data_IF_545741140678
#
_entry.id   IF_545741140678
#
_cell.length_a   1.000
_cell.length_b   1.000
_cell.length_c   1.000
_cell.angle_alpha   90.00
_cell.angle_beta   90.00
_cell.angle_gamma   90.00
#
_symmetry.space_group_name_H-M   'P 1'
#
loop_
_entity.id
_entity.type
_entity.pdbx_description
1 polymer ?
#
# COMPACT_ATOMS: atom_id res chain seq x y z
N UNK A 1 -33.28 -13.85 16.65
CA UNK A 1 -31.62 -13.23 16.05
C UNK A 1 -30.60 -13.93 16.86
N UNK A 2 -29.72 -14.49 16.75
CA UNK A 2 -28.28 -14.98 17.59
C UNK A 2 -27.47 -14.00 17.14
N UNK A 3 -26.30 -14.66 18.49
CA UNK A 3 -24.55 -14.17 18.31
C UNK A 3 -23.97 -14.85 18.00
N UNK A 4 -23.30 -15.41 17.07
CA UNK A 4 -21.92 -15.84 17.07
C UNK A 4 -20.51 -15.93 17.25
N UNK A 5 -19.82 -15.76 17.48
CA UNK A 5 -18.51 -15.52 17.15
C UNK A 5 -17.34 -16.92 16.95
N UNK A 6 -16.62 -16.62 15.78
CA UNK A 6 -16.03 -17.70 15.60
C UNK A 6 -14.61 -17.31 15.23
N UNK A 7 -13.98 -18.32 15.90
CA UNK A 7 -12.17 -18.21 15.17
C UNK A 7 -11.97 -20.01 14.39
N UNK A 8 -11.47 -19.58 13.47
CA UNK A 8 -10.73 -20.30 12.33
C UNK A 8 -10.89 -21.96 12.51
N UNK A 9 -9.41 -21.93 13.89
CA UNK A 9 -8.90 -22.94 14.37
C UNK A 9 -9.36 -22.99 16.22
N UNK A 10 -10.02 -22.91 17.04
CA UNK A 10 -10.75 -22.35 17.29
C UNK A 10 -12.05 -22.46 18.06
N UNK A 11 -13.02 -23.12 17.30
CA UNK A 11 -14.22 -22.90 17.00
C UNK A 11 -15.28 -22.11 17.45
N UNK A 12 -16.46 -22.10 17.36
CA UNK A 12 -17.83 -20.95 17.35
C UNK A 12 -18.25 -21.40 18.90
N UNK A 13 -18.86 -20.10 19.22
CA UNK A 13 -19.47 -19.63 20.32
C UNK A 13 -20.73 -19.00 20.26
N UNK A 14 -21.52 -19.29 20.75
CA UNK A 14 -22.85 -19.02 20.48
C UNK A 14 -22.99 -17.80 21.61
N UNK A 15 -23.17 -16.35 21.64
CA UNK A 15 -23.57 -16.10 22.77
C UNK A 15 -24.85 -16.18 23.89
N UNK A 16 -24.49 -16.48 25.29
CA UNK A 16 -25.82 -17.25 25.77
C UNK A 16 -27.05 -16.28 26.20
N UNK A 17 -26.92 -15.35 26.19
CA UNK A 17 -27.69 -14.05 26.46
C UNK A 17 -27.82 -13.01 25.03
N UNK A 18 -28.82 -13.03 24.57
CA UNK A 18 -28.75 -11.60 23.15
C UNK A 18 -28.81 -10.47 24.07
N UNK A 19 -27.56 -9.62 23.16
CA UNK A 19 -27.34 -7.79 23.93
C UNK A 19 -28.54 -7.13 23.62
N UNK A 20 -28.52 -6.27 24.57
CA UNK A 20 -29.86 -5.57 24.44
C UNK A 20 -29.97 -4.67 23.85
N UNK A 21 -28.31 -4.31 23.33
CA UNK A 21 -28.25 -3.43 22.54
C UNK A 21 -27.44 -3.57 21.70
N UNK A 22 -27.13 -3.76 20.03
CA UNK A 22 -25.82 -3.27 19.27
C UNK A 22 -25.54 -2.57 18.31
N UNK A 23 -24.77 -1.87 18.27
CA UNK A 23 -24.42 -0.52 17.58
C UNK A 23 -23.58 -0.81 16.07
N UNK A 24 -23.72 -0.40 15.10
CA UNK A 24 -22.60 -1.24 13.90
C UNK A 24 -22.14 0.20 13.00
N UNK A 25 -21.58 1.34 13.61
CA UNK A 25 -20.56 2.36 13.39
C UNK A 25 -20.08 1.92 11.67
N UNK A 26 -20.26 2.63 10.73
CA UNK A 26 -19.57 3.08 9.63
C UNK A 26 -19.11 4.56 8.95
N UNK A 27 -17.65 4.40 9.58
CA UNK A 27 -17.49 5.61 9.18
C UNK A 27 -16.73 5.90 7.50
N UNK A 28 -16.54 7.06 6.84
CA UNK A 28 -16.26 7.75 5.26
C UNK A 28 -14.81 8.01 5.81
N UNK A 29 -13.71 7.85 5.22
CA UNK A 29 -12.46 9.07 5.28
C UNK A 29 -12.94 10.16 4.31
N UNK A 30 -13.31 10.89 4.76
CA UNK A 30 -13.83 12.18 3.91
C UNK A 30 -12.83 13.13 3.85
N UNK A 31 -12.57 13.95 2.95
CA UNK A 31 -11.58 14.88 3.32
C UNK A 31 -12.10 16.50 2.74
N UNK A 32 -12.44 17.02 3.03
CA UNK A 32 -12.71 18.71 2.53
C UNK A 32 -11.73 19.60 2.31
N UNK A 33 -11.55 20.14 1.13
CA UNK A 33 -10.99 20.91 0.21
C UNK A 33 -11.72 22.60 -0.03
N UNK A 34 -11.08 23.29 1.00
CA UNK A 34 -11.56 24.62 0.13
C UNK A 34 -10.87 25.45 -1.18
N UNK A 35 -11.41 24.96 -2.21
CA UNK A 35 -11.19 25.90 -3.67
C UNK A 35 -11.91 27.10 -3.21
N UNK A 36 -11.46 28.03 -4.04
CA UNK A 36 -11.21 29.89 -4.02
C UNK A 36 -12.42 29.97 -4.50
N UNK A 37 -12.74 29.45 -6.05
CA UNK A 37 -13.91 29.78 -6.54
C UNK A 37 -14.83 28.71 -6.65
N UNK A 38 -14.96 27.95 -5.92
CA UNK A 38 -15.45 26.76 -5.98
C UNK A 38 -16.43 26.52 -4.55
N UNK A 39 -15.72 27.07 -3.08
CA UNK A 39 -15.68 26.98 -1.89
C UNK A 39 -15.52 25.74 -1.40
N UNK A 40 -16.03 24.90 -0.32
CA UNK A 40 -15.92 23.72 0.74
C UNK A 40 -16.16 22.37 0.01
N UNK A 41 -15.32 21.91 -0.99
CA UNK A 41 -15.64 20.62 -1.85
C UNK A 41 -15.00 19.60 -1.04
N UNK A 42 -16.05 18.47 -0.99
CA UNK A 42 -15.80 17.03 -0.20
C UNK A 42 -15.38 15.92 -0.90
N UNK A 43 -13.81 15.76 -0.73
CA UNK A 43 -12.96 14.63 -1.40
C UNK A 43 -13.63 13.35 -0.69
N UNK A 44 -14.60 12.58 -1.23
CA UNK A 44 -15.05 11.41 -1.09
C UNK A 44 -13.84 10.32 -0.96
N UNK A 45 -13.21 10.12 0.49
CA UNK A 45 -12.34 9.10 0.09
C UNK A 45 -13.05 7.71 0.60
N UNK A 46 -12.07 6.36 1.38
CA UNK A 46 -12.74 5.31 1.02
C UNK A 46 -13.75 5.45 2.44
N UNK A 47 -14.58 4.07 2.70
CA UNK A 47 -15.20 3.50 3.90
C UNK A 47 -14.35 3.26 4.56
N UNK A 48 -13.75 4.10 6.10
CA UNK A 48 -13.48 3.19 7.36
C UNK A 48 -14.12 1.82 7.63
N UNK A 49 -13.33 1.30 8.60
CA UNK A 49 -13.25 -0.36 9.25
C UNK A 49 -14.67 0.06 9.97
N UNK A 50 -15.71 -0.86 9.95
CA UNK A 50 -16.73 -0.41 10.31
C UNK A 50 -16.75 -1.32 12.19
N UNK A 51 -16.97 -0.80 13.14
CA UNK A 51 -17.34 -0.32 14.33
C UNK A 51 -17.93 -1.38 15.05
N UNK A 52 -18.11 -2.16 15.96
CA UNK A 52 -19.49 -3.04 16.47
C UNK A 52 -18.87 -2.79 17.92
N UNK A 53 -20.06 -2.12 18.57
CA UNK A 53 -19.99 -2.29 20.14
C UNK A 53 -20.89 -2.97 20.46
N UNK A 54 -21.09 -4.32 21.00
CA UNK A 54 -22.19 -4.81 21.80
C UNK A 54 -22.05 -5.04 23.82
N UNK A 55 -22.85 -5.37 24.18
CA UNK A 55 -23.37 -4.80 25.76
C UNK A 55 -24.34 -6.22 25.97
N UNK A 56 -24.20 -7.17 26.75
CA UNK A 56 -24.78 -8.63 26.95
C UNK A 56 -24.24 -8.82 28.61
N UNK A 57 -24.79 -10.16 29.05
CA UNK A 57 -23.66 -10.60 30.17
C UNK A 57 -23.52 -12.30 29.78
N UNK A 58 -22.81 -13.12 30.90
CA UNK A 58 -22.77 -14.33 30.93
C UNK A 58 -23.64 -14.66 32.03
N UNK A 59 -24.54 -15.70 31.79
CA UNK A 59 -25.54 -16.33 32.80
C UNK A 59 -24.88 -17.55 34.04
N UNK A 60 -24.68 -16.92 34.71
CA UNK A 60 -24.22 -18.46 36.01
C UNK A 60 -25.50 -19.27 36.21
N UNK A 61 -26.29 -18.57 36.38
CA UNK A 61 -27.97 -19.09 36.46
C UNK A 61 -29.05 -19.79 34.95
N UNK A 62 -30.20 -20.24 35.73
CA UNK A 62 -30.92 -20.65 33.85
C UNK A 62 -31.49 -19.71 34.16
N UNK A 63 -31.97 -18.96 32.96
CA UNK A 63 -32.63 -17.85 32.44
C UNK A 63 -33.65 -18.70 31.09
N UNK A 64 -34.88 -18.15 31.48
CA UNK A 64 -35.86 -18.22 30.60
C UNK A 64 -35.26 -17.46 29.24
N UNK A 65 -34.69 -16.47 29.09
CA UNK A 65 -34.07 -15.93 27.67
C UNK A 65 -33.07 -16.45 27.13
N UNK A 66 -31.98 -16.82 28.00
CA UNK A 66 -30.65 -17.69 27.50
C UNK A 66 -31.03 -18.64 26.84
N UNK A 67 -30.05 -19.01 26.29
CA UNK A 67 -29.73 -20.45 25.39
C UNK A 67 -29.04 -21.34 26.19
N UNK A 68 -30.06 -22.08 26.66
CA UNK A 68 -28.97 -23.51 27.69
C UNK A 68 -28.45 -24.77 27.34
N UNK A 69 -28.56 -24.70 26.32
CA UNK A 69 -28.86 -26.10 25.06
C UNK A 69 -27.00 -26.51 25.31
N UNK A 70 -26.36 -25.17 25.88
CA UNK A 70 -24.85 -25.27 25.44
C UNK A 70 -24.02 -24.08 26.16
N UNK A 71 -24.59 -24.32 27.58
CA UNK A 71 -24.33 -23.10 28.53
C UNK A 71 -23.09 -23.97 29.64
N UNK A 72 -22.31 -23.11 29.16
CA UNK A 72 -20.66 -23.35 29.91
C UNK A 72 -20.55 -21.87 31.58
N UNK A 73 -19.43 -22.34 32.41
CA UNK A 73 -19.40 -21.12 32.80
C UNK A 73 -19.18 -20.05 32.76
N UNK A 74 -19.75 -18.55 33.07
CA UNK A 74 -19.21 -17.53 32.43
C UNK A 74 -17.85 -17.08 32.33
N UNK A 75 -17.15 -17.46 33.09
CA UNK A 75 -15.42 -17.21 33.05
C UNK A 75 -15.03 -18.17 32.18
N UNK A 76 -15.41 -19.13 31.22
CA UNK A 76 -15.39 -19.53 30.19
C UNK A 76 -15.00 -18.82 28.97
N UNK A 77 -16.64 -18.22 28.89
CA UNK A 77 -16.67 -17.32 27.64
C UNK A 77 -15.72 -16.23 27.67
N UNK A 78 -15.08 -15.90 28.95
CA UNK A 78 -14.40 -14.49 29.47
C UNK A 78 -12.95 -14.91 29.02
N UNK A 79 -12.37 -16.15 29.45
CA UNK A 79 -11.17 -16.76 28.74
C UNK A 79 -11.14 -17.29 27.40
N UNK A 80 -12.29 -17.83 26.66
CA UNK A 80 -12.16 -17.99 25.41
C UNK A 80 -12.01 -16.45 24.18
N UNK A 81 -12.66 -15.94 24.86
CA UNK A 81 -12.65 -14.53 24.31
C UNK A 81 -11.38 -13.88 24.56
N UNK A 82 -11.09 -13.96 25.69
CA UNK A 82 -9.60 -13.17 26.16
C UNK A 82 -8.09 -14.20 24.69
N UNK A 83 -8.26 -15.42 24.93
CA UNK A 83 -7.65 -16.39 23.79
C UNK A 83 -7.34 -15.65 22.82
N UNK A 84 -8.88 -15.77 22.55
CA UNK A 84 -9.18 -15.65 21.02
C UNK A 84 -8.55 -13.81 20.45
N UNK A 85 -8.50 -12.63 21.57
CA UNK A 85 -8.06 -11.27 21.66
C UNK A 85 -6.26 -11.58 21.76
N UNK A 86 -5.96 -12.41 22.08
CA UNK A 86 -4.35 -12.39 22.57
C UNK A 86 -3.96 -13.81 21.24
N UNK A 87 -4.37 -14.18 20.53
CA UNK A 87 -4.23 -14.97 19.98
C UNK A 87 -3.68 -14.00 18.44
N UNK A 88 -3.82 -12.72 18.45
CA UNK A 88 -4.01 -11.99 16.65
C UNK A 88 -4.24 -12.54 15.71
N UNK A 89 -5.32 -13.76 15.82
CA UNK A 89 -5.87 -14.08 14.69
C UNK A 89 -7.95 -13.49 14.22
N UNK A 90 -7.76 -13.21 12.92
CA UNK A 90 -8.88 -12.38 13.20
C UNK A 90 -10.40 -13.52 13.52
N UNK A 91 -11.11 -12.77 14.01
CA UNK A 91 -12.67 -13.73 14.53
C UNK A 91 -13.65 -13.35 13.66
N UNK A 92 -14.84 -14.20 13.34
CA UNK A 92 -15.68 -13.71 12.39
C UNK A 92 -17.19 -13.47 13.57
N UNK A 93 -17.31 -12.63 13.45
CA UNK A 93 -18.82 -12.12 14.02
C UNK A 93 -19.77 -12.24 12.89
N UNK A 94 -20.99 -13.13 13.21
CA UNK A 94 -22.60 -13.46 12.62
C UNK A 94 -23.48 -12.89 13.58
N UNK A 95 -24.38 -12.38 13.19
CA UNK A 95 -25.39 -11.63 13.56
C UNK A 95 -26.26 -12.13 12.81
N UNK A 96 -27.13 -13.46 12.56
CA UNK A 96 -27.88 -14.03 11.63
C UNK A 96 -29.32 -12.56 11.51
N UNK A 97 -29.26 -12.98 10.51
CA UNK A 97 -30.14 -11.60 9.85
C UNK A 97 -29.45 -10.40 9.79
N UNK A 98 -28.59 -10.09 10.28
CA UNK A 98 -27.66 -8.22 10.03
C UNK A 98 -26.48 -8.45 9.81
N UNK A 99 -25.86 -9.24 9.99
CA UNK A 99 -24.27 -9.07 9.67
C UNK A 99 -23.58 -10.43 9.81
N UNK A 100 -22.26 -10.51 8.54
CA UNK A 100 -21.51 -11.49 8.47
C UNK A 100 -20.40 -11.10 8.40
N UNK A 101 -19.04 -10.60 9.34
CA UNK A 101 -17.63 -10.58 8.96
C UNK A 101 -16.33 -10.81 9.94
N UNK A 102 -15.71 -10.52 9.45
CA UNK A 102 -14.41 -10.70 9.61
C UNK A 102 -14.01 -9.63 10.50
N UNK A 103 -13.55 -9.90 12.01
CA UNK A 103 -12.90 -8.70 13.46
C UNK A 103 -12.29 -8.92 13.85
N UNK A 104 -11.77 -8.08 14.56
CA UNK A 104 -10.70 -8.01 16.00
C UNK A 104 -11.37 -7.22 17.06
N UNK A 105 -10.94 -8.08 18.03
CA UNK A 105 -11.33 -7.75 19.61
C UNK A 105 -10.69 -6.67 19.65
N UNK A 106 -10.80 -5.21 19.75
CA UNK A 106 -10.24 -4.08 20.21
C UNK A 106 -10.29 -3.90 21.99
N UNK A 107 -11.23 -3.94 22.45
CA UNK A 107 -11.25 -3.52 23.51
C UNK A 107 -12.38 -4.81 24.49
N UNK A 108 -12.36 -5.13 25.50
CA UNK A 108 -12.84 -6.28 25.90
C UNK A 108 -13.20 -5.89 27.71
N UNK A 109 -14.30 -5.31 27.93
CA UNK A 109 -14.32 -5.00 29.74
C UNK A 109 -15.42 -6.23 29.95
N UNK A 110 -14.91 -6.53 31.27
CA UNK A 110 -16.51 -7.51 32.39
C UNK A 110 -16.15 -7.25 33.41
N UNK A 111 -17.18 -7.91 34.32
CA UNK A 111 -17.30 -7.50 35.48
C UNK A 111 -18.54 -8.36 36.36
N UNK A 112 -19.15 -8.45 37.51
CA UNK A 112 -19.99 -8.63 37.88
C UNK A 112 -20.44 -7.26 38.54
N UNK A 113 -21.95 -7.26 38.93
CA UNK A 113 -22.72 -6.19 39.00
C UNK A 113 -23.49 -6.77 40.43
N UNK A 114 -24.32 -7.93 40.68
CA UNK A 114 -25.25 -8.15 41.40
C UNK A 114 -24.76 -9.33 42.66
N UNK A 115 -23.80 -9.59 42.26
CA UNK A 115 -24.00 -11.12 43.38
C UNK A 115 -23.98 -12.39 43.15
N UNK A 116 -24.92 -11.94 41.48
CA UNK A 116 -25.55 -13.04 41.10
C UNK A 116 -24.13 -14.62 40.79
N UNK A 117 -23.21 -13.98 40.25
CA UNK A 117 -22.27 -14.84 39.30
C UNK A 117 -22.16 -14.64 38.13
N UNK A 118 -23.22 -13.40 37.89
CA UNK A 118 -23.33 -13.14 36.29
C UNK A 118 -22.60 -12.71 35.59
N UNK A 119 -21.34 -12.06 34.75
CA UNK A 119 -20.44 -11.66 34.33
C UNK A 119 -21.05 -10.60 33.02
N UNK A 120 -21.24 -9.64 33.40
CA UNK A 120 -21.70 -8.18 32.23
C UNK A 120 -20.39 -8.16 31.65
N UNK A 121 -20.24 -7.58 30.38
CA UNK A 121 -19.85 -7.34 29.56
C UNK A 121 -19.85 -6.25 28.65
N UNK A 122 -18.70 -5.88 27.89
CA UNK A 122 -19.03 -5.00 26.95
C UNK A 122 -17.72 -5.28 26.32
N UNK A 123 -18.32 -5.20 24.75
CA UNK A 123 -17.19 -5.89 23.92
C UNK A 123 -17.22 -4.71 22.65
N UNK A 124 -16.10 -4.28 21.92
CA UNK A 124 -15.92 -3.31 21.02
C UNK A 124 -14.95 -4.18 19.74
N UNK A 125 -15.59 -3.91 18.86
CA UNK A 125 -15.14 -4.58 17.73
C UNK A 125 -14.59 -4.45 16.66
N UNK A 126 -13.83 -4.16 15.73
CA UNK A 126 -13.58 -3.57 15.00
C UNK A 126 -13.42 -4.70 13.11
N UNK A 127 -13.75 -4.32 12.12
CA UNK A 127 -14.00 -4.67 10.99
C UNK A 127 -12.14 -5.23 10.66
N UNK A 128 -11.96 -6.43 10.38
CA UNK A 128 -10.84 -6.92 9.77
C UNK A 128 -10.80 -7.09 8.39
N UNK A 129 -9.79 -6.27 8.05
CA UNK A 129 -10.04 -6.52 6.28
C UNK A 129 -8.52 -6.88 5.59
N UNK A 130 -8.54 -8.15 5.35
CA UNK A 130 -7.49 -8.91 4.82
C UNK A 130 -6.95 -8.18 3.93
N UNK A 131 -5.20 -7.73 4.39
CA UNK A 131 -4.57 -7.25 3.52
C UNK A 131 -4.24 -8.32 2.19
N UNK A 132 -4.52 -7.98 1.23
CA UNK A 132 -4.10 -9.09 0.15
C UNK A 132 -3.22 -7.71 -0.88
N UNK A 133 -1.94 -8.44 -0.82
CA UNK A 133 -0.70 -8.21 -0.70
C UNK A 133 -0.65 -8.91 -2.54
N UNK A 134 -0.81 -8.18 -3.20
CA UNK A 134 -0.47 -8.66 -4.79
C UNK A 134 1.04 -9.36 -5.16
N UNK A 135 1.51 -10.58 -4.35
CA UNK A 135 2.78 -10.83 -4.68
C UNK A 135 3.22 -10.43 -6.19
N UNK A 136 4.14 -9.42 -6.03
CA UNK A 136 4.51 -9.21 -7.50
C UNK A 136 5.86 -10.04 -7.37
N UNK A 137 5.64 -11.48 -8.24
CA UNK A 137 6.54 -11.87 -8.55
C UNK A 137 7.58 -11.10 -9.17
N UNK A 138 8.55 -10.92 -8.82
CA UNK A 138 10.07 -10.62 -9.12
C UNK A 138 10.39 -11.66 -10.06
N UNK A 139 10.29 -11.88 -11.48
CA UNK A 139 11.19 -12.64 -11.99
C UNK A 139 12.59 -11.83 -12.09
N UNK A 140 13.17 -12.24 -11.08
CA UNK A 140 14.58 -11.98 -11.21
C UNK A 140 14.89 -12.93 -12.78
N UNK A 141 14.92 -12.36 -13.73
CA UNK A 141 15.50 -13.19 -15.07
C UNK A 141 17.12 -13.18 -14.27
N UNK A 142 17.06 -14.67 -13.54
CA UNK A 142 18.43 -14.39 -13.50
C UNK A 142 19.03 -14.52 -14.92
N UNK A 143 19.42 -13.25 -15.66
CA UNK A 143 20.36 -13.27 -16.43
C UNK A 143 21.68 -14.09 -16.33
N UNK A 144 21.81 -15.23 -16.77
CA UNK A 144 23.31 -16.26 -16.45
C UNK A 144 24.19 -15.14 -16.79
N UNK A 145 25.49 -14.71 -16.31
CA UNK A 145 26.44 -14.65 -16.79
C UNK A 145 26.89 -14.49 -18.05
N UNK A 146 26.09 -13.69 -18.88
CA UNK A 146 26.70 -13.62 -20.25
C UNK A 146 27.99 -12.63 -19.73
N UNK A 147 29.05 -13.34 -20.16
CA UNK A 147 30.34 -12.40 -20.44
C UNK A 147 30.17 -11.28 -21.63
N UNK A 148 29.68 -10.41 -21.04
CA UNK A 148 29.71 -9.33 -22.00
C UNK A 148 30.95 -9.18 -22.54
N UNK A 149 31.23 -9.47 -23.63
CA UNK A 149 32.03 -9.28 -24.11
C UNK A 149 32.23 -7.83 -23.78
N UNK A 150 33.51 -7.16 -22.96
CA UNK A 150 33.56 -5.85 -22.79
C UNK A 150 33.99 -5.45 -24.31
N UNK A 151 33.03 -5.03 -25.18
CA UNK A 151 33.63 -4.42 -26.53
C UNK A 151 34.13 -3.32 -25.91
N UNK A 152 35.70 -2.91 -26.16
CA UNK A 152 36.64 -2.06 -25.97
C UNK A 152 35.46 -0.69 -26.59
N UNK A 153 35.48 0.53 -25.68
CA UNK A 153 34.89 1.92 -26.53
C UNK A 153 35.11 1.64 -28.24
N UNK A 154 34.09 1.31 -28.86
CA UNK A 154 34.38 1.51 -30.20
C UNK A 154 34.71 2.96 -30.24
N UNK A 155 36.09 2.78 -30.78
CA UNK A 155 36.43 4.36 -31.34
C UNK A 155 35.42 4.86 -32.06
N UNK A 156 35.07 6.08 -31.80
CA UNK A 156 34.33 6.36 -32.63
C UNK A 156 35.13 7.06 -33.81
N UNK A 157 34.92 6.30 -34.96
CA UNK A 157 35.32 6.62 -36.28
C UNK A 157 34.73 7.81 -36.30
N UNK A 158 35.60 8.55 -36.21
CA UNK A 158 35.76 10.33 -36.16
C UNK A 158 35.02 10.54 -37.89
N UNK A 159 34.34 10.89 -38.41
CA UNK A 159 33.92 11.11 -39.45
C UNK A 159 34.79 12.50 -39.61
N UNK A 160 35.85 12.45 -40.84
CA UNK A 160 36.48 13.60 -41.58
C UNK A 160 35.77 14.21 -42.27
N UNK A 161 35.72 15.65 -42.68
CA UNK A 161 35.02 16.64 -42.89
C UNK A 161 36.31 17.15 -44.02
N UNK A 162 36.39 17.08 -45.41
CA UNK A 162 37.51 18.32 -46.07
C UNK A 162 36.47 19.48 -45.93
N UNK A 163 36.86 20.96 -45.96
CA UNK A 163 36.75 22.13 -45.38
C UNK A 163 36.24 22.61 -47.09
N UNK A 164 35.46 23.04 -47.07
CA UNK A 164 34.87 23.62 -48.70
C UNK A 164 35.29 25.46 -49.03
N UNK A 165 35.77 25.68 -49.77
CA UNK A 165 35.85 27.44 -49.70
C UNK A 165 34.04 28.03 -49.20
N UNK A 166 34.37 29.04 -48.27
CA UNK A 166 33.47 29.89 -47.62
C UNK A 166 32.82 28.84 -46.44
N UNK A 167 33.64 27.99 -45.73
CA UNK A 167 33.48 27.64 -44.17
C UNK A 167 33.60 27.90 -42.93
N UNK A 168 32.91 27.42 -42.27
CA UNK A 168 33.30 28.15 -41.10
C UNK A 168 33.49 26.92 -40.11
N UNK A 169 33.55 26.96 -38.80
CA UNK A 169 33.84 25.48 -38.07
C UNK A 169 32.28 25.85 -37.16
N UNK A 170 31.87 26.62 -37.13
CA UNK A 170 30.08 26.64 -36.68
C UNK A 170 29.13 26.29 -37.76
N UNK A 171 29.45 26.95 -38.52
CA UNK A 171 28.57 26.44 -40.44
C UNK A 171 28.73 24.44 -40.00
N UNK A 172 29.86 24.49 -40.01
CA UNK A 172 30.59 22.89 -39.84
C UNK A 172 30.19 22.10 -38.37
N UNK A 173 30.18 22.49 -37.63
CA UNK A 173 29.53 21.91 -36.28
C UNK A 173 27.73 22.25 -36.55
N UNK A 174 27.10 23.30 -37.16
CA UNK A 174 25.61 23.12 -37.30
C UNK A 174 25.03 21.69 -38.26
N UNK A 175 25.89 21.78 -39.41
CA UNK A 175 25.65 20.30 -40.22
C UNK A 175 25.67 19.09 -39.60
N UNK A 176 26.82 19.07 -38.65
CA UNK A 176 27.37 17.99 -37.87
C UNK A 176 26.61 17.31 -37.14
N UNK A 177 26.30 18.48 -35.97
CA UNK A 177 25.66 18.46 -34.52
C UNK A 177 24.65 19.24 -34.64
N UNK A 178 23.93 19.80 -35.51
CA UNK A 178 22.33 20.38 -35.65
C UNK A 178 22.77 21.62 -35.27
N UNK A 179 24.30 21.64 -34.06
CA UNK A 179 24.16 22.99 -33.07
C UNK A 179 25.39 24.01 -33.18
N UNK A 180 25.41 24.87 -33.87
CA UNK A 180 26.73 25.54 -34.18
C UNK A 180 27.71 25.94 -32.83
N UNK A 181 27.09 26.01 -31.79
CA UNK A 181 27.89 26.16 -30.59
C UNK A 181 28.78 24.83 -30.31
N UNK A 182 28.89 24.10 -30.75
CA UNK A 182 29.51 22.82 -30.78
C UNK A 182 31.07 22.81 -31.47
N UNK A 183 31.30 23.81 -32.14
CA UNK A 183 32.25 24.45 -32.61
C UNK A 183 33.42 23.79 -32.29
N UNK A 184 33.42 24.26 -30.74
CA UNK A 184 34.93 23.89 -29.65
C UNK A 184 35.02 22.36 -29.55
N UNK A 185 33.64 21.32 -30.10
CA UNK A 185 34.59 20.24 -29.70
C UNK A 185 35.50 19.59 -31.06
N UNK A 186 34.86 20.47 -32.39
CA UNK A 186 35.69 20.01 -33.64
C UNK A 186 36.68 20.91 -33.14
N UNK A 187 37.16 22.26 -33.15
CA UNK A 187 38.50 22.58 -32.38
C UNK A 187 39.56 21.69 -31.55
N UNK A 188 39.05 21.06 -30.68
CA UNK A 188 39.34 20.62 -29.58
C UNK A 188 39.97 19.15 -29.97
N UNK A 189 38.95 18.61 -31.43
CA UNK A 189 39.24 17.28 -31.67
C UNK A 189 40.85 17.81 -32.77
N UNK A 190 40.94 18.80 -33.26
CA UNK A 190 42.23 18.83 -34.13
C UNK A 190 42.82 20.14 -33.74
N UNK A 191 43.29 20.03 -32.53
CA UNK A 191 44.22 21.12 -31.85
C UNK A 191 45.61 21.53 -32.51
N UNK A 192 45.99 20.07 -32.78
CA UNK A 192 47.30 20.06 -34.26
C UNK A 192 46.72 20.57 -35.70
N UNK A 193 45.88 20.55 -35.91
CA UNK A 193 45.81 21.30 -37.17
C UNK A 193 44.88 22.75 -37.17
N UNK A 194 44.56 23.04 -36.17
CA UNK A 194 44.01 24.45 -36.22
C UNK A 194 44.28 25.04 -34.77
N UNK A 195 45.14 26.12 -35.04
CA UNK A 195 45.78 27.18 -34.29
C UNK A 195 44.99 28.09 -33.75
N UNK A 196 44.38 28.87 -34.75
CA UNK A 196 42.96 29.36 -34.36
C UNK A 196 42.24 29.34 -35.06
N UNK A 197 40.71 28.66 -33.84
CA UNK A 197 39.40 28.58 -34.42
C UNK A 197 39.29 29.49 -35.60
N UNK A 198 38.97 30.61 -35.65
CA UNK A 198 38.20 31.31 -36.78
C UNK A 198 39.18 31.40 -37.68
N UNK A 199 40.24 30.83 -37.85
CA UNK A 199 40.88 30.49 -39.14
C UNK A 199 41.38 28.72 -39.74
N UNK A 200 40.10 28.81 -40.83
CA UNK A 200 40.13 27.17 -41.51
C UNK A 200 40.70 27.43 -43.07
N UNK A 201 41.08 26.62 -43.66
CA UNK A 201 41.53 26.82 -45.15
C UNK A 201 40.53 25.51 -45.87
N UNK A 202 40.27 25.84 -47.28
CA UNK A 202 39.84 24.88 -47.81
C UNK A 202 40.71 24.06 -48.52
N UNK A 203 39.91 22.77 -47.88
CA UNK A 203 40.72 21.53 -48.42
C UNK A 203 41.58 21.04 -47.61
N UNK A 204 41.17 21.52 -46.06
CA UNK A 204 41.85 21.13 -44.63
C UNK A 204 40.98 20.08 -44.25
N UNK A 205 41.30 18.91 -43.80
CA UNK A 205 40.56 17.36 -43.36
C UNK A 205 40.66 17.55 -41.95
N UNK A 206 39.25 17.59 -41.43
CA UNK A 206 38.97 17.77 -40.11
C UNK A 206 38.31 16.97 -39.41
N UNK A 207 38.63 16.39 -38.36
CA UNK A 207 38.35 15.09 -37.80
C UNK A 207 36.88 15.59 -37.05
N UNK A 208 35.83 15.07 -36.66
CA UNK A 208 34.52 15.52 -36.30
C UNK A 208 34.43 14.20 -35.43
N UNK A 209 34.44 14.68 -33.92
CA UNK A 209 33.92 13.58 -32.76
C UNK A 209 32.35 13.16 -32.81
#
# INVERSE_FOLDING_TARGET
MEFWIQQDNSGKIQLPVKPSEFTVTVTHRNTVVNVIQLGDINLMGKTGLREITLASFFPAKDYNFSNNSSRKEPLTYVEKLETWRKSGSPIRVIITGVLNMEATIESFSYGEQDATGDIYYTLYIKEYKKIKTKKATVTIATVKPSTRATKAPEASSGKTYTVKSGDCLWKIAKQFYGNGAQYTKIYNANTDKIKNPNLIYPGQVLTIP
#
